data_IF_974697810188
#
_entry.id   IF_974697810188
#
_cell.length_a   1.000
_cell.length_b   1.000
_cell.length_c   1.000
_cell.angle_alpha   90.00
_cell.angle_beta   90.00
_cell.angle_gamma   90.00
#
_symmetry.space_group_name_H-M   'P 1'
#
loop_
_entity.id
_entity.type
_entity.pdbx_description
1 polymer ?
#
# COMPACT_ATOMS: atom_id res chain seq x y z
N UNK A 1 -4.60 27.90 -1.87
CA UNK A 1 -3.97 27.19 -1.06
C UNK A 1 -3.35 26.23 -0.93
N UNK A 2 -2.22 25.15 0.08
CA UNK A 2 -1.14 24.19 -0.30
C UNK A 2 -1.32 23.86 1.27
N UNK A 3 -2.05 22.32 1.02
CA UNK A 3 -1.62 21.21 2.12
C UNK A 3 -0.72 20.15 2.25
N UNK A 4 0.10 20.01 2.95
CA UNK A 4 0.89 18.92 2.96
C UNK A 4 0.07 17.56 3.43
N UNK A 5 -0.12 16.29 2.89
CA UNK A 5 -0.48 14.96 3.46
C UNK A 5 -0.05 14.16 2.84
N UNK A 6 0.66 13.55 3.93
CA UNK A 6 0.67 11.97 3.07
C UNK A 6 0.18 10.86 3.48
N UNK A 7 -0.71 10.22 2.29
CA UNK A 7 -1.73 9.37 2.34
C UNK A 7 -1.38 8.24 1.52
N UNK A 8 -1.46 7.26 2.24
CA UNK A 8 -1.06 5.97 1.15
C UNK A 8 -2.62 5.12 1.15
N UNK A 9 -3.60 5.59 1.72
CA UNK A 9 -4.94 4.54 1.42
C UNK A 9 -5.74 5.60 0.80
N UNK A 10 -6.32 4.71 -0.42
CA UNK A 10 -6.90 5.94 -1.54
C UNK A 10 -8.44 6.06 -0.67
N UNK A 11 -8.99 4.92 0.14
CA UNK A 11 -10.57 5.48 0.27
C UNK A 11 -10.66 6.60 1.49
N UNK A 12 -9.46 6.68 2.07
CA UNK A 12 -9.24 8.01 2.95
C UNK A 12 -9.25 9.60 2.48
N UNK A 13 -8.06 9.02 1.28
CA UNK A 13 -7.78 10.34 0.86
C UNK A 13 -9.03 10.97 -0.25
N UNK A 14 -9.73 9.76 -0.40
CA UNK A 14 -11.22 10.33 -1.49
C UNK A 14 -12.05 10.95 -0.54
N UNK A 15 -12.18 10.60 0.70
CA UNK A 15 -13.48 10.79 1.46
C UNK A 15 -12.29 12.38 1.76
N UNK A 16 -11.55 12.49 2.26
CA UNK A 16 -10.38 13.94 2.33
C UNK A 16 -10.81 15.34 1.40
N UNK A 17 -10.63 14.48 0.22
CA UNK A 17 -10.43 15.32 -1.11
C UNK A 17 -12.42 16.18 -0.94
N UNK A 18 -13.29 15.25 -0.91
CA UNK A 18 -14.59 15.34 -0.81
C UNK A 18 -15.20 16.15 0.06
N UNK A 19 -14.42 16.17 0.97
CA UNK A 19 -14.34 17.09 2.55
C UNK A 19 -14.37 18.13 2.60
N UNK A 20 -12.98 18.48 1.71
CA UNK A 20 -12.67 19.79 1.79
C UNK A 20 -13.35 20.67 0.31
N UNK A 21 -13.57 19.57 -0.73
CA UNK A 21 -14.49 20.19 -1.73
C UNK A 21 -16.34 20.83 -1.33
N UNK A 22 -16.42 20.27 -0.34
CA UNK A 22 -17.78 20.43 0.39
C UNK A 22 -17.79 21.83 1.40
N UNK A 23 -16.21 21.77 2.06
CA UNK A 23 -15.49 23.42 2.69
C UNK A 23 -15.75 24.74 1.27
N UNK A 24 -15.46 24.34 0.08
CA UNK A 24 -15.28 25.55 -1.38
C UNK A 24 -14.08 24.96 -1.79
N UNK A 25 -13.33 23.92 -1.49
CA UNK A 25 -11.63 24.10 -1.75
C UNK A 25 -11.99 22.99 -3.34
N UNK A 26 -11.65 23.28 -4.62
CA UNK A 26 -10.98 22.45 -4.75
C UNK A 26 -9.69 22.24 -5.35
N UNK A 27 -9.56 21.15 -5.85
CA UNK A 27 -8.14 20.37 -5.94
C UNK A 27 -7.86 20.79 -7.46
N UNK A 28 -6.59 21.80 -7.96
CA UNK A 28 -5.64 22.01 -8.95
C UNK A 28 -4.81 21.39 -8.92
N UNK A 29 -4.17 20.79 -8.35
CA UNK A 29 -2.68 20.00 -8.65
C UNK A 29 -2.05 19.02 -7.51
N UNK A 30 -0.88 18.28 -7.78
CA UNK A 30 -0.59 17.30 -7.22
C UNK A 30 0.35 16.61 -6.36
N UNK A 31 1.77 16.65 -6.52
CA UNK A 31 2.82 16.05 -6.36
C UNK A 31 3.44 15.76 -4.97
N UNK A 32 3.92 14.78 -4.69
CA UNK A 32 4.65 14.24 -3.78
C UNK A 32 4.15 14.59 -2.41
N UNK A 33 2.77 14.35 -2.30
CA UNK A 33 1.77 14.93 -0.95
C UNK A 33 1.70 16.21 -0.53
N UNK A 34 1.98 17.05 -1.57
CA UNK A 34 1.50 18.45 -1.61
C UNK A 34 0.25 18.85 -2.92
N UNK A 35 -1.04 19.08 -2.01
CA UNK A 35 -1.95 19.07 -2.57
C UNK A 35 -2.34 20.91 -2.68
N UNK A 36 -2.53 20.78 -4.36
CA UNK A 36 -2.89 22.72 -4.32
C UNK A 36 -4.18 22.87 -4.05
N UNK A 37 -4.95 23.55 -3.73
CA UNK A 37 -6.08 23.84 -4.14
C UNK A 37 -6.55 25.05 -4.37
N UNK A 38 -7.43 25.98 -5.02
CA UNK A 38 -8.31 26.95 -5.63
C UNK A 38 -9.87 26.97 -4.62
N UNK A 39 -10.50 28.28 -4.48
CA UNK A 39 -11.35 28.70 -3.78
C UNK A 39 -12.68 28.47 -5.10
N UNK A 40 -13.67 26.96 -4.47
CA UNK A 40 -14.57 27.08 -5.91
C UNK A 40 -16.00 27.47 -4.58
N UNK A 41 -17.22 26.89 -5.33
CA UNK A 41 -18.34 26.98 -4.70
C UNK A 41 -18.28 25.63 -3.36
N UNK A 42 -18.95 25.85 -2.49
CA UNK A 42 -19.45 24.79 -1.71
C UNK A 42 -20.04 23.33 -2.22
N UNK A 43 -19.11 22.14 -2.47
CA UNK A 43 -19.59 21.24 -2.73
C UNK A 43 -19.62 20.82 -4.29
N UNK A 44 -19.51 21.69 -4.88
CA UNK A 44 -19.13 21.70 -6.67
C UNK A 44 -18.61 20.45 -7.27
N UNK A 45 -17.37 20.48 -6.26
CA UNK A 45 -17.24 19.13 -7.15
C UNK A 45 -16.99 17.73 -6.58
N UNK A 46 -17.19 16.92 -7.08
CA UNK A 46 -17.19 14.95 -6.32
C UNK A 46 -15.38 14.94 -7.12
N UNK A 47 -14.84 13.80 -5.86
CA UNK A 47 -13.73 13.78 -6.31
C UNK A 47 -13.17 11.75 -6.05
N UNK A 48 -12.61 11.40 -7.26
CA UNK A 48 -12.61 9.71 -7.05
C UNK A 48 -11.13 9.68 -7.17
N UNK A 49 -10.33 8.75 -6.57
CA UNK A 49 -8.57 8.22 -7.15
C UNK A 49 -9.23 6.68 -7.70
N UNK A 50 -8.13 6.90 -8.90
CA UNK A 50 -7.79 5.68 -9.74
C UNK A 50 -6.19 5.39 -10.01
N UNK A 51 -6.07 3.91 -10.12
CA UNK A 51 -5.26 3.81 -10.72
C UNK A 51 -5.16 3.64 -12.08
N UNK A 52 -3.70 4.39 -12.70
CA UNK A 52 -3.70 4.36 -14.28
C UNK A 52 -2.45 2.89 -14.06
N UNK A 53 -2.23 2.33 -15.65
CA UNK A 53 -1.30 1.66 -16.35
C UNK A 53 0.03 2.08 -16.67
N UNK A 54 0.08 3.39 -16.67
CA UNK A 54 1.25 3.97 -16.88
C UNK A 54 1.82 4.46 -15.56
N UNK A 55 3.50 4.65 -15.73
CA UNK A 55 3.61 5.19 -14.41
C UNK A 55 4.26 6.68 -14.87
N UNK A 56 3.38 8.10 -13.87
CA UNK A 56 3.15 9.07 -14.16
C UNK A 56 2.74 9.82 -15.71
N UNK A 57 1.63 8.43 -16.10
CA UNK A 57 0.96 9.00 -17.16
C UNK A 57 -0.17 8.00 -16.89
N UNK A 58 -1.53 8.83 -18.15
CA UNK A 58 -2.49 8.23 -18.51
C UNK A 58 -2.55 7.51 -20.18
N UNK A 59 -3.41 6.67 -20.11
CA UNK A 59 -3.61 6.22 -21.89
C UNK A 59 -4.27 7.34 -22.53
N UNK A 60 -4.32 7.23 -23.79
CA UNK A 60 -5.18 8.39 -24.31
C UNK A 60 -6.44 7.42 -24.34
N UNK A 61 -6.77 6.45 -24.32
CA UNK A 61 -7.85 5.87 -24.42
C UNK A 61 -8.42 5.93 -23.05
N UNK A 62 -7.97 6.08 -21.80
CA UNK A 62 -8.31 6.29 -20.84
C UNK A 62 -8.85 7.64 -20.84
N UNK A 63 -8.08 8.98 -21.19
CA UNK A 63 -8.52 9.68 -21.07
C UNK A 63 -9.89 10.37 -21.82
N UNK A 64 -9.62 9.35 -23.32
CA UNK A 64 -11.00 9.87 -24.19
C UNK A 64 -12.20 9.17 -22.87
N UNK A 65 -12.03 7.55 -22.86
CA UNK A 65 -13.42 7.34 -21.80
C UNK A 65 -13.65 8.38 -20.83
N UNK A 66 -12.60 8.62 -19.99
CA UNK A 66 -12.97 9.83 -18.69
C UNK A 66 -13.60 11.10 -19.28
N UNK A 67 -13.23 11.46 -20.30
CA UNK A 67 -13.81 12.94 -21.14
C UNK A 67 -15.19 12.55 -21.21
N UNK A 68 -15.52 11.57 -22.65
CA UNK A 68 -17.01 10.88 -22.75
C UNK A 68 -17.66 10.45 -21.32
N UNK A 69 -17.53 10.18 -20.09
CA UNK A 69 -18.16 9.93 -19.18
C UNK A 69 -18.27 12.00 -18.28
N UNK A 70 -17.66 12.63 -18.72
CA UNK A 70 -17.82 14.30 -18.92
C UNK A 70 -17.04 14.09 -16.65
N UNK A 71 -15.56 13.19 -17.23
CA UNK A 71 -15.15 13.21 -15.58
C UNK A 71 -13.67 13.85 -16.13
N UNK A 72 -13.01 14.70 -15.35
CA UNK A 72 -12.01 15.76 -15.46
C UNK A 72 -10.90 14.71 -14.93
N UNK A 73 -9.47 14.84 -15.43
CA UNK A 73 -8.26 14.07 -14.72
C UNK A 73 -7.76 15.58 -14.62
N UNK A 74 -7.28 15.34 -13.05
CA UNK A 74 -7.06 16.80 -12.33
C UNK A 74 -5.83 16.87 -12.31
N UNK A 75 -5.15 15.41 -12.10
CA UNK A 75 -3.44 15.21 -11.69
C UNK A 75 -3.41 13.58 -12.07
N UNK A 76 -2.23 13.78 -12.34
CA UNK A 76 -1.33 11.85 -12.53
C UNK A 76 -0.13 12.27 -11.94
N UNK A 77 0.14 10.81 -10.92
CA UNK A 77 1.23 10.91 -9.78
C UNK A 77 1.15 9.34 -9.14
N UNK A 78 2.86 9.09 -10.20
CA UNK A 78 2.73 7.81 -10.26
C UNK A 78 2.26 7.20 -10.60
N UNK A 79 1.31 6.07 -10.23
CA UNK A 79 0.12 5.23 -10.49
C UNK A 79 -0.89 5.76 -10.23
N UNK A 80 -0.98 6.74 -9.30
CA UNK A 80 -2.58 7.11 -8.94
C UNK A 80 -3.07 8.09 -10.21
N UNK A 81 -4.39 8.67 -10.18
CA UNK A 81 -4.71 9.56 -10.83
C UNK A 81 -6.01 10.23 -9.74
N UNK A 82 -5.64 11.77 -10.03
CA UNK A 82 -7.16 12.02 -9.56
C UNK A 82 -7.81 12.68 -10.50
N UNK A 83 -9.83 11.91 -10.14
CA UNK A 83 -10.32 12.45 -10.46
C UNK A 83 -11.43 13.22 -10.41
N UNK A 84 -12.17 14.24 -11.12
CA UNK A 84 -12.92 15.50 -10.61
C UNK A 84 -14.50 14.87 -11.74
N UNK A 85 -15.61 14.93 -10.97
CA UNK A 85 -16.49 15.31 -11.38
C UNK A 85 -17.59 16.32 -10.83
N UNK A 86 -18.06 17.12 -11.68
CA UNK A 86 -19.34 18.30 -11.46
C UNK A 86 -20.38 17.42 -10.31
N UNK A 87 -20.48 18.01 -9.52
CA UNK A 87 -22.12 17.31 -8.27
C UNK A 87 -22.58 17.51 -9.14
N UNK A 88 -23.86 16.74 -8.82
CA UNK A 88 -25.40 16.43 -9.19
C UNK A 88 -25.09 16.17 -11.23
N UNK A 89 -23.94 16.11 -11.59
CA UNK A 89 -23.80 15.58 -13.07
C UNK A 89 -24.21 14.15 -13.57
N UNK A 90 -24.67 13.34 -12.14
CA UNK A 90 -25.05 11.69 -12.11
C UNK A 90 -24.10 10.37 -11.07
N UNK A 91 -24.08 10.26 -10.44
CA UNK A 91 -23.21 9.05 -10.08
C UNK A 91 -22.16 8.82 -10.45
N UNK A 92 -21.09 9.56 -9.76
CA UNK A 92 -19.25 9.10 -10.01
C UNK A 92 -18.83 7.58 -9.01
N UNK A 93 -19.22 7.04 -9.59
CA UNK A 93 -18.94 5.66 -9.70
C UNK A 93 -17.62 4.96 -10.58
N UNK A 94 -17.03 4.90 -10.51
CA UNK A 94 -15.71 4.43 -11.83
C UNK A 94 -16.28 2.66 -11.79
N UNK A 95 -16.65 2.08 -10.82
CA UNK A 95 -16.39 0.85 -10.70
C UNK A 95 -17.98 0.34 -9.84
N UNK A 96 -18.61 -0.05 -11.21
CA UNK A 96 -20.22 0.11 -10.95
C UNK A 96 -20.67 -1.62 -10.81
N UNK A 97 -19.95 -2.52 -11.27
CA UNK A 97 -19.90 -4.15 -10.81
C UNK A 97 -18.90 -4.14 -9.68
N UNK A 98 -19.18 -5.75 -9.29
CA UNK A 98 -18.45 -5.87 -8.13
C UNK A 98 -17.21 -6.74 -8.71
N UNK A 99 -17.00 -7.14 -9.75
CA UNK A 99 -16.24 -7.60 -10.55
C UNK A 99 -14.98 -6.80 -10.92
N UNK A 100 -15.02 -5.55 -11.76
CA UNK A 100 -13.73 -4.53 -12.15
C UNK A 100 -13.63 -3.82 -10.31
N UNK A 101 -14.74 -3.84 -9.67
CA UNK A 101 -14.04 -3.39 -8.49
C UNK A 101 -12.86 -4.15 -7.58
N UNK A 102 -13.09 -5.72 -7.71
CA UNK A 102 -12.39 -6.76 -7.36
C UNK A 102 -10.48 -6.87 -8.17
N UNK A 103 -10.90 -6.49 -9.56
CA UNK A 103 -10.03 -6.23 -10.25
C UNK A 103 -9.55 -4.71 -9.40
N UNK A 104 -9.75 -3.98 -9.99
CA UNK A 104 -9.05 -2.70 -9.38
C UNK A 104 -8.39 -3.08 -8.13
N UNK A 105 -8.69 -3.34 -6.92
CA UNK A 105 -8.54 -3.56 -5.60
C UNK A 105 -7.06 -4.77 -5.76
N UNK A 106 -7.48 -6.19 -6.40
CA UNK A 106 -6.27 -6.88 -6.80
C UNK A 106 -5.23 -6.38 -7.44
N UNK A 107 -5.17 -5.09 -8.37
CA UNK A 107 -3.98 -4.19 -9.05
C UNK A 107 -3.37 -3.24 -7.51
N UNK A 108 -4.18 -2.31 -7.19
CA UNK A 108 -3.89 -1.81 -6.21
C UNK A 108 -2.77 -2.58 -5.08
N UNK A 109 -3.20 -4.21 -4.66
CA UNK A 109 -2.70 -5.06 -3.79
C UNK A 109 -0.87 -5.32 -4.27
N UNK A 110 -1.23 -5.71 -5.98
CA UNK A 110 -0.16 -6.09 -6.24
C UNK A 110 0.78 -5.33 -6.57
N UNK A 111 0.72 -3.52 -6.83
CA UNK A 111 1.46 -2.59 -6.39
C UNK A 111 2.41 -2.71 -5.24
N UNK A 112 1.21 -2.43 -3.97
CA UNK A 112 2.21 -2.32 -2.96
C UNK A 112 2.62 -3.41 -2.81
N UNK A 113 2.35 -4.59 -3.21
CA UNK A 113 3.19 -5.75 -2.86
C UNK A 113 4.87 -5.86 -3.77
N UNK A 114 5.22 -5.31 -5.01
CA UNK A 114 6.14 -4.99 -5.58
C UNK A 114 6.77 -3.30 -5.11
N UNK A 115 6.60 -2.57 -4.15
CA UNK A 115 6.99 -1.55 -3.65
C UNK A 115 7.30 -2.26 -2.27
N UNK A 116 6.52 -3.03 -1.77
CA UNK A 116 7.06 -3.48 -0.25
C UNK A 116 8.32 -4.53 -0.48
N UNK A 117 8.55 -5.33 -1.63
CA UNK A 117 9.82 -5.93 -1.68
C UNK A 117 10.96 -5.39 -2.62
N UNK A 118 10.82 -3.96 -2.84
CA UNK A 118 11.68 -2.88 -2.94
C UNK A 118 12.02 -2.80 -1.67
N UNK A 119 11.45 -2.00 -0.97
CA UNK A 119 11.89 -1.71 0.10
C UNK A 119 12.35 -2.70 1.51
N UNK A 120 12.25 -3.84 1.08
CA UNK A 120 12.82 -4.79 2.26
C UNK A 120 14.46 -5.04 1.14
N UNK A 121 14.34 -5.15 -0.08
CA UNK A 121 15.64 -4.78 -0.16
C UNK A 121 16.78 -3.49 0.23
N UNK A 122 15.95 -2.63 0.22
CA UNK A 122 16.67 -1.04 1.01
C UNK A 122 16.84 -1.66 2.31
N UNK A 123 15.83 -2.14 3.11
CA UNK A 123 15.92 -2.32 4.44
C UNK A 123 16.61 -3.18 4.82
N UNK A 124 17.34 -4.78 3.93
CA UNK A 124 18.52 -4.71 4.37
C UNK A 124 19.68 -4.28 3.89
N UNK A 125 19.50 -3.64 3.33
CA UNK A 125 20.64 -2.80 2.76
C UNK A 125 21.24 -1.86 3.86
N UNK A 126 20.00 -1.03 4.66
CA UNK A 126 20.37 0.30 5.76
C UNK A 126 20.38 -1.02 7.05
N UNK A 127 20.39 -2.28 7.18
CA UNK A 127 20.85 -3.10 8.47
C UNK A 127 22.20 -3.13 7.93
N UNK A 128 22.09 -3.62 6.90
CA UNK A 128 24.08 -3.89 6.80
C UNK A 128 24.77 -2.31 7.25
N UNK A 129 24.65 -1.48 6.87
CA UNK A 129 24.91 -0.23 6.95
C UNK A 129 25.10 0.62 8.56
N UNK A 130 24.04 -0.07 9.50
CA UNK A 130 23.83 0.14 10.57
C UNK A 130 24.85 -0.83 11.60
N UNK A 131 25.19 -2.11 11.25
CA UNK A 131 25.83 -3.31 12.01
C UNK A 131 27.30 -2.44 11.82
N UNK A 132 27.41 -2.10 10.61
CA UNK A 132 29.27 -1.06 10.23
C UNK A 132 29.03 0.16 11.24
N UNK A 133 28.56 0.54 12.46
CA UNK A 133 28.79 1.59 12.88
C UNK A 133 27.90 2.58 12.21
N UNK A 134 27.24 2.83 11.27
CA UNK A 134 27.00 4.32 10.73
C UNK A 134 25.67 4.70 11.41
N UNK A 135 25.58 5.92 11.82
CA UNK A 135 24.51 6.26 12.51
C UNK A 135 23.25 6.57 11.98
N UNK A 136 23.56 6.86 10.36
CA UNK A 136 22.97 7.19 9.50
C UNK A 136 22.23 6.48 8.99
N UNK A 137 22.86 5.05 8.42
CA UNK A 137 22.36 3.61 8.49
C UNK A 137 20.88 3.17 9.49
N UNK A 138 21.31 3.78 10.79
CA UNK A 138 20.67 3.23 11.58
C UNK A 138 19.19 3.83 11.64
N UNK A 139 19.53 5.21 11.54
CA UNK A 139 18.27 5.74 11.35
C UNK A 139 17.49 5.95 10.26
N UNK A 140 18.02 5.49 9.16
CA UNK A 140 17.30 5.37 7.78
C UNK A 140 16.30 3.80 8.25
N UNK A 141 17.25 2.61 8.91
CA UNK A 141 16.88 1.73 9.23
C UNK A 141 15.69 1.99 9.73
N UNK A 142 15.92 2.85 11.08
CA UNK A 142 13.94 2.89 11.60
C UNK A 142 12.84 3.55 10.85
N UNK A 143 13.21 4.35 9.81
CA UNK A 143 12.38 4.96 8.97
C UNK A 143 12.23 4.09 7.98
N UNK A 144 12.90 3.20 7.38
CA UNK A 144 12.29 1.99 6.42
C UNK A 144 11.37 1.02 7.23
N UNK A 145 11.36 0.86 8.35
CA UNK A 145 10.92 -0.11 9.11
C UNK A 145 8.96 0.47 9.79
N UNK A 146 9.31 1.58 9.95
CA UNK A 146 8.02 2.53 9.79
C UNK A 146 7.29 2.01 8.48
N UNK A 147 7.84 2.42 7.05
CA UNK A 147 7.11 2.63 6.19
C UNK A 147 7.08 1.04 5.66
N UNK A 148 7.63 0.24 5.87
CA UNK A 148 7.54 -1.39 5.69
C UNK A 148 6.29 -1.75 6.52
N UNK A 149 6.06 -1.31 7.85
CA UNK A 149 4.45 -1.47 8.31
C UNK A 149 3.22 -0.82 8.16
N UNK A 150 3.52 0.06 7.30
CA UNK A 150 2.29 1.25 6.80
C UNK A 150 2.09 0.11 5.83
N UNK A 151 2.97 -0.29 4.62
CA UNK A 151 2.79 -0.88 3.30
C UNK A 151 2.05 -2.35 3.83
N UNK A 152 2.55 -2.80 4.77
CA UNK A 152 2.11 -4.06 5.29
C UNK A 152 0.34 -3.73 5.73
N UNK A 153 0.12 -2.59 6.47
CA UNK A 153 -1.43 -2.77 6.56
C UNK A 153 -2.16 -2.10 6.12
N UNK A 154 -1.57 -1.22 5.02
CA UNK A 154 -2.66 -1.02 3.39
C UNK A 154 -2.85 -2.22 2.69
N UNK A 155 -1.60 -3.64 2.62
CA UNK A 155 -1.98 -4.33 1.90
C UNK A 155 -3.02 -5.47 2.56
N UNK A 156 -2.97 -5.57 3.83
CA UNK A 156 -3.82 -6.02 4.77
C UNK A 156 -4.89 -5.91 4.53
N UNK A 157 -5.14 -4.21 4.65
CA UNK A 157 -6.55 -3.96 4.22
C UNK A 157 -7.03 -3.96 3.01
N UNK A 158 -6.59 -3.90 1.52
CA UNK A 158 -6.22 -4.19 0.51
C UNK A 158 -6.72 -5.54 0.05
N UNK A 159 -6.41 -6.67 1.14
CA UNK A 159 -7.13 -8.14 0.92
C UNK A 159 -7.99 -8.05 1.20
N UNK A 160 -8.79 -7.47 2.40
CA UNK A 160 -10.06 -7.79 3.58
C UNK A 160 -11.16 -7.35 2.46
N UNK A 161 -10.80 -5.83 1.57
CA UNK A 161 -11.75 -5.31 1.01
C UNK A 161 -11.94 -6.26 -0.14
N UNK A 162 -11.08 -7.09 -0.63
CA UNK A 162 -11.29 -8.00 -1.73
C UNK A 162 -11.77 -9.02 -1.50
N UNK A 163 -11.64 -9.38 0.29
CA UNK A 163 -12.45 -10.80 0.64
C UNK A 163 -14.12 -10.48 0.96
N UNK A 164 -14.39 -9.33 1.07
CA UNK A 164 -15.63 -8.57 1.15
C UNK A 164 -16.45 -8.73 -0.26
N UNK A 165 -15.86 -8.29 -1.13
CA UNK A 165 -16.50 -7.99 -2.27
C UNK A 165 -16.41 -9.71 -2.90
N UNK A 166 -15.81 -10.21 -3.07
CA UNK A 166 -15.82 -11.88 -3.35
C UNK A 166 -16.89 -12.56 -2.64
N UNK A 167 -17.22 -12.41 -1.35
CA UNK A 167 -18.45 -12.57 -0.58
C UNK A 167 -19.54 -12.27 -1.09
N UNK A 168 -19.63 -10.70 -1.32
CA UNK A 168 -20.72 -10.14 -1.99
C UNK A 168 -21.02 -10.84 -3.58
N UNK A 169 -20.27 -10.98 -4.18
CA UNK A 169 -20.30 -11.64 -5.44
C UNK A 169 -20.48 -13.17 -5.48
N UNK A 170 -20.89 -14.00 -4.10
CA UNK A 170 -21.30 -15.28 -3.75
C UNK A 170 -19.81 -16.55 -4.09
N UNK A 171 -18.74 -15.95 -4.19
CA UNK A 171 -17.77 -16.63 -4.51
C UNK A 171 -17.23 -16.81 -3.00
N UNK A 172 -16.99 -18.42 -2.74
CA UNK A 172 -16.31 -18.50 -1.48
C UNK A 172 -15.24 -17.73 -0.92
N UNK A 173 -14.91 -17.19 0.28
CA UNK A 173 -14.21 -16.44 0.45
C UNK A 173 -12.82 -16.96 0.67
N UNK A 174 -12.00 -17.21 -0.19
CA UNK A 174 -10.89 -17.55 -0.17
C UNK A 174 -9.36 -15.91 0.66
N UNK A 175 -10.01 -15.62 1.23
CA UNK A 175 -9.87 -14.63 2.30
C UNK A 175 -10.30 -15.67 3.67
N UNK A 176 -9.16 -16.61 4.14
CA UNK A 176 -9.36 -17.36 5.84
C UNK A 176 -8.57 -16.60 5.82
N UNK A 177 -8.71 -15.97 6.95
CA UNK A 177 -8.22 -15.43 8.08
C UNK A 177 -6.58 -16.25 8.66
N UNK A 178 -5.58 -15.88 7.89
CA UNK A 178 -4.94 -17.00 7.68
C UNK A 178 -3.98 -16.66 9.26
N UNK A 179 -3.94 -17.15 10.18
CA UNK A 179 -2.90 -17.12 11.47
C UNK A 179 -1.90 -16.74 10.72
N UNK A 180 -1.10 -16.09 11.71
CA UNK A 180 0.13 -15.74 11.00
C UNK A 180 1.01 -17.01 11.61
N UNK A 181 1.64 -17.13 10.83
CA UNK A 181 2.54 -18.78 11.30
C UNK A 181 3.45 -18.30 11.86
N UNK A 182 3.24 -18.92 13.55
CA UNK A 182 3.85 -18.51 14.68
C UNK A 182 5.29 -19.14 14.83
N UNK A 183 5.61 -20.01 13.87
CA UNK A 183 6.94 -20.82 13.73
C UNK A 183 7.63 -19.87 12.45
N UNK A 184 7.40 -19.00 11.79
CA UNK A 184 8.04 -18.13 10.98
C UNK A 184 8.50 -16.81 11.66
N UNK A 185 7.14 -16.26 12.79
CA UNK A 185 7.13 -15.26 13.58
C UNK A 185 8.36 -15.48 14.25
N UNK A 186 8.67 -16.83 15.25
CA UNK A 186 9.54 -17.09 15.96
C UNK A 186 10.74 -17.03 15.29
N UNK A 187 11.10 -17.68 14.18
CA UNK A 187 12.36 -17.70 13.45
C UNK A 187 12.62 -16.61 12.77
N UNK A 188 11.76 -15.92 12.45
CA UNK A 188 12.46 -14.04 12.31
C UNK A 188 12.45 -13.72 13.68
N UNK A 189 12.29 -13.90 14.70
CA UNK A 189 12.83 -12.75 15.98
C UNK A 189 13.72 -13.59 16.64
N UNK A 190 13.58 -15.12 16.63
CA UNK A 190 15.06 -15.37 16.89
C UNK A 190 16.78 -14.95 16.11
N UNK A 191 16.57 -14.93 14.85
CA UNK A 191 17.19 -13.96 13.74
C UNK A 191 17.64 -12.93 14.00
N UNK A 192 16.66 -12.14 14.22
CA UNK A 192 16.52 -10.86 14.91
C UNK A 192 17.52 -10.16 16.20
N UNK A 193 17.24 -11.16 17.13
CA UNK A 193 17.85 -11.42 18.63
C UNK A 193 19.11 -11.93 18.53
N UNK A 194 19.44 -13.09 17.54
CA UNK A 194 20.50 -13.02 17.55
C UNK A 194 21.59 -12.26 16.88
N UNK A 195 21.40 -11.39 15.42
CA UNK A 195 22.21 -10.18 15.34
C UNK A 195 22.30 -9.49 16.25
N UNK A 196 21.24 -8.66 17.12
CA UNK A 196 21.24 -7.98 18.42
C UNK A 196 22.27 -8.29 18.78
N UNK A 197 23.22 -9.63 19.28
CA UNK A 197 23.71 -10.35 20.35
C UNK A 197 25.08 -11.08 19.65
N UNK A 198 25.30 -10.60 18.70
CA UNK A 198 26.62 -10.70 17.77
C UNK A 198 27.56 -11.02 18.58
N UNK A 199 27.83 -9.59 18.97
CA UNK A 199 29.03 -9.77 20.34
C UNK A 199 29.42 -10.03 21.24
N UNK A 200 28.20 -10.78 21.67
CA UNK A 200 28.08 -10.79 22.85
C UNK A 200 28.15 -12.25 23.12
N UNK A 201 28.54 -13.25 22.06
CA UNK A 201 27.92 -14.61 21.97
C UNK A 201 28.81 -15.49 21.29
N UNK A 202 29.17 -16.45 21.89
CA UNK A 202 30.61 -17.28 20.90
C UNK A 202 29.88 -17.58 19.63
N UNK A 203 30.74 -18.07 18.54
CA UNK A 203 30.44 -18.26 17.17
C UNK A 203 29.59 -19.58 16.78
N UNK A 204 29.71 -20.47 18.19
CA UNK A 204 29.64 -21.81 17.94
C UNK A 204 27.99 -21.81 18.33
N UNK A 205 27.44 -20.95 19.41
CA UNK A 205 25.99 -20.68 19.86
C UNK A 205 25.19 -19.70 18.30
N UNK A 206 26.03 -19.04 18.31
CA UNK A 206 25.36 -17.94 16.92
C UNK A 206 24.76 -18.87 15.51
N UNK A 207 25.91 -19.83 15.57
CA UNK A 207 25.81 -20.66 14.30
C UNK A 207 24.28 -21.31 14.74
N UNK A 208 24.07 -21.94 15.94
CA UNK A 208 23.30 -22.88 16.55
C UNK A 208 21.86 -22.27 16.48
N UNK A 209 21.71 -21.05 17.00
CA UNK A 209 20.77 -20.16 16.57
C UNK A 209 20.04 -19.92 15.23
N UNK A 210 21.14 -19.58 14.06
CA UNK A 210 20.71 -18.44 12.81
C UNK A 210 20.16 -20.47 12.47
N UNK A 211 20.89 -21.83 12.59
CA UNK A 211 20.64 -22.49 12.01
C UNK A 211 18.86 -23.17 12.79
N UNK A 212 18.74 -22.68 13.80
CA UNK A 212 17.43 -22.72 14.26
C UNK A 212 16.45 -22.14 13.96
N UNK A 213 16.82 -20.58 14.06
CA UNK A 213 15.56 -19.67 13.04
C UNK A 213 15.39 -19.99 11.39
N UNK A 214 16.52 -20.42 10.61
CA UNK A 214 15.77 -20.86 9.39
C UNK A 214 15.27 -22.19 9.33
N UNK A 215 15.40 -23.21 10.19
CA UNK A 215 14.39 -24.09 10.26
C UNK A 215 13.12 -24.12 10.74
N UNK A 216 12.96 -23.05 11.47
CA UNK A 216 11.23 -22.61 12.35
C UNK A 216 10.99 -21.67 10.63
N UNK A 217 11.47 -20.77 10.16
CA UNK A 217 11.52 -20.19 9.17
C UNK A 217 10.90 -21.27 7.72
N UNK A 218 11.76 -22.23 7.85
CA UNK A 218 11.22 -22.70 6.39
C UNK A 218 10.28 -23.93 6.95
N UNK A 219 10.24 -24.21 7.89
CA UNK A 219 9.08 -25.26 8.65
C UNK A 219 7.51 -24.23 8.83
N UNK A 220 7.57 -23.07 9.17
CA UNK A 220 6.83 -22.12 8.77
C UNK A 220 6.09 -21.85 7.52
N UNK A 221 7.15 -21.31 6.11
CA UNK A 221 6.28 -21.47 4.93
C UNK A 221 6.52 -22.77 4.26
N UNK A 222 6.28 -24.20 4.87
CA UNK A 222 6.35 -25.32 4.51
C UNK A 222 4.97 -25.21 4.65
N UNK A 223 4.41 -24.63 6.21
CA UNK A 223 2.89 -25.05 6.46
C UNK A 223 1.68 -24.06 6.14
N UNK A 224 2.54 -22.60 5.42
CA UNK A 224 1.80 -21.90 4.65
C UNK A 224 1.52 -22.93 3.06
N UNK A 225 2.38 -23.49 2.99
CA UNK A 225 2.06 -23.92 1.05
C UNK A 225 1.46 -25.35 1.35
N UNK A 226 1.51 -26.00 2.54
CA UNK A 226 0.45 -27.28 3.02
C UNK A 226 -0.83 -27.24 2.46
N UNK A 227 -0.98 -25.78 3.40
CA UNK A 227 -2.51 -25.47 3.64
C UNK A 227 -3.62 -24.64 2.32
N UNK A 228 -2.51 -24.79 1.02
CA UNK A 228 -2.84 -24.55 0.19
C UNK A 228 -3.49 -25.43 -1.01
N UNK A 229 -2.98 -27.00 -0.75
CA UNK A 229 -3.92 -28.24 -0.89
C UNK A 229 -4.94 -28.25 -0.43
#
# INVERSE_FOLDING_TARGET
>A
MIKFALRLDKDKETTWLNDLAKEGHALTGFCAGFYKFEDCKPGEYEYQIDLTDGLFRVTEDYREFMQEAGIEIVCCWGYWVILRKKAGEGEFKLYTDVESSIEHYKKIRNMFKVVTVIELICFYMEVLGAMRGSTAGFVCMVIIAIFLLALANITVKTSRIIGELQGRAGRQNCYQKRPVNSLLLVGLLLNGANLMMQDSVSDVLHGIIVGLALVLMVAGLYQMSATYK
#
